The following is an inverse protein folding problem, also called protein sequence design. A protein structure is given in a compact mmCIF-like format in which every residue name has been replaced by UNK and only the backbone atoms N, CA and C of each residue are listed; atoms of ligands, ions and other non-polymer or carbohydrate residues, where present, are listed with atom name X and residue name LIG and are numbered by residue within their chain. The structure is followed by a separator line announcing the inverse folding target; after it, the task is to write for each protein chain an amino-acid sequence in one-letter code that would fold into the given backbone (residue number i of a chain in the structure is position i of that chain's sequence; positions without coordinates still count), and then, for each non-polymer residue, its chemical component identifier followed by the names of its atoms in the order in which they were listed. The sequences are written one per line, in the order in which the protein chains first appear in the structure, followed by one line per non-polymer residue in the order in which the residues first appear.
data_IF_737864499461
#
_entry.id   IF_737864499461
#
_cell.length_a   1.000
_cell.length_b   1.000
_cell.length_c   1.000
_cell.angle_alpha   90.00
_cell.angle_beta   90.00
_cell.angle_gamma   90.00
#
_symmetry.space_group_name_H-M   'P 1'
#
loop_
_entity.id
_entity.type
_entity.pdbx_description
1 polymer ?
#
# COMPACT_ATOMS: atom_id res chain seq x y z
N UNK A 1 -13.02 -15.46 -24.64
CA UNK A 1 -14.08 -14.56 -23.31
C UNK A 1 -13.31 -13.65 -22.17
N UNK A 2 -13.36 -12.63 -22.56
CA UNK A 2 -12.81 -11.19 -21.21
C UNK A 2 -13.48 -11.80 -20.42
N UNK A 3 -13.04 -11.82 -19.42
CA UNK A 3 -13.63 -11.57 -18.22
C UNK A 3 -13.54 -10.29 -17.82
N UNK A 4 -14.49 -9.80 -17.96
CA UNK A 4 -14.49 -8.13 -17.33
C UNK A 4 -14.30 -8.19 -15.70
N UNK A 5 -13.14 -7.82 -15.62
CA UNK A 5 -12.52 -7.74 -14.45
C UNK A 5 -13.53 -6.80 -13.49
N UNK A 6 -14.67 -6.73 -13.33
CA UNK A 6 -15.41 -5.99 -12.75
C UNK A 6 -14.73 -5.61 -11.05
N UNK A 7 -14.08 -4.12 -10.80
CA UNK A 7 -13.35 -3.60 -9.85
C UNK A 7 -13.91 -3.44 -8.87
N UNK A 8 -13.44 -2.69 -7.61
CA UNK A 8 -13.88 -1.97 -7.04
C UNK A 8 -15.31 -0.42 -7.46
N UNK A 9 -14.34 -0.48 -8.04
CA UNK A 9 -15.59 0.80 -8.82
C UNK A 9 -16.64 0.54 -9.61
N UNK A 10 -16.99 -0.71 -10.59
CA UNK A 10 -17.63 -1.38 -11.03
C UNK A 10 -19.14 -2.23 -10.58
N UNK A 11 -18.42 -3.08 -9.33
CA UNK A 11 -19.32 -3.59 -8.87
C UNK A 11 -20.16 -2.87 -7.50
N UNK A 12 -21.44 -2.87 -7.40
CA UNK A 12 -22.51 -2.82 -6.28
C UNK A 12 -21.46 -2.82 -4.82
N UNK A 13 -20.98 -4.31 -4.87
CA UNK A 13 -20.44 -4.45 -3.51
C UNK A 13 -18.97 -4.02 -3.41
N UNK A 14 -18.16 -3.52 -4.58
CA UNK A 14 -17.55 -3.03 -4.20
C UNK A 14 -17.45 -1.37 -4.08
N UNK A 15 -18.51 -0.85 -4.85
CA UNK A 15 -18.72 1.03 -4.44
C UNK A 15 -19.38 0.80 -2.97
N UNK A 16 -20.03 -0.20 -2.26
CA UNK A 16 -20.63 -0.49 -1.34
C UNK A 16 -19.22 -0.06 -0.19
N UNK A 17 -18.73 -1.00 -0.57
CA UNK A 17 -16.85 -0.91 0.64
C UNK A 17 -16.47 0.54 0.58
N UNK A 18 -16.05 0.78 -0.57
CA UNK A 18 -15.57 1.57 -0.95
C UNK A 18 -16.02 3.07 -0.25
N UNK A 19 -17.49 3.37 -0.46
CA UNK A 19 -18.08 4.86 0.20
C UNK A 19 -18.46 4.20 2.59
N UNK A 20 -18.43 2.69 2.87
CA UNK A 20 -18.61 2.63 3.87
C UNK A 20 -17.34 2.01 4.84
N UNK A 21 -16.30 1.76 4.30
CA UNK A 21 -14.56 1.74 4.68
C UNK A 21 -14.00 2.20 4.23
N UNK A 22 -13.61 2.14 2.87
CA UNK A 22 -12.18 2.78 2.53
C UNK A 22 -11.90 4.55 2.64
N UNK A 23 -13.34 5.23 1.89
CA UNK A 23 -13.00 6.47 1.82
C UNK A 23 -13.09 7.06 3.59
N UNK A 24 -14.49 6.59 4.42
CA UNK A 24 -14.32 6.89 5.80
C UNK A 24 -12.80 6.88 6.85
N UNK A 25 -12.43 5.39 6.46
CA UNK A 25 -10.55 5.46 6.96
C UNK A 25 -9.89 6.19 6.19
N UNK A 26 -10.19 6.63 5.02
CA UNK A 26 -8.91 7.70 4.59
C UNK A 26 -9.43 9.35 5.07
N UNK A 27 -10.96 9.40 5.39
CA UNK A 27 -10.91 10.90 6.22
C UNK A 27 -10.48 10.98 7.65
N UNK A 28 -10.40 9.93 7.64
CA UNK A 28 -10.12 9.57 9.51
C UNK A 28 -8.42 9.68 9.28
N UNK A 29 -7.64 8.93 8.63
CA UNK A 29 -6.30 9.43 8.40
C UNK A 29 -5.78 10.35 8.40
N UNK A 30 -6.39 11.13 7.19
CA UNK A 30 -6.16 12.33 7.01
C UNK A 30 -6.49 13.69 8.08
N UNK A 31 -7.81 13.73 9.05
CA UNK A 31 -7.99 14.54 10.11
C UNK A 31 -7.14 14.34 10.69
N UNK A 32 -6.72 16.13 10.84
CA UNK A 32 -5.56 17.06 11.67
C UNK A 32 -3.86 16.70 11.31
N UNK A 33 -4.12 16.11 10.27
CA UNK A 33 -2.39 16.04 9.33
C UNK A 33 -2.16 17.15 8.63
N UNK A 34 -1.13 17.30 8.62
CA UNK A 34 -0.47 18.21 7.31
C UNK A 34 -1.17 18.14 6.17
N UNK A 35 -1.31 19.06 5.47
CA UNK A 35 -1.80 19.23 4.20
C UNK A 35 -0.61 18.40 2.94
N UNK A 36 0.54 18.24 3.34
CA UNK A 36 1.67 17.34 2.61
C UNK A 36 1.75 15.87 3.11
N UNK A 37 0.86 15.23 4.24
CA UNK A 37 1.01 13.91 4.35
C UNK A 37 -0.72 13.47 4.41
N UNK A 38 -0.91 13.90 4.13
CA UNK A 38 -2.44 13.65 4.29
C UNK A 38 -2.64 12.71 2.39
N UNK A 39 -3.26 11.60 2.78
CA UNK A 39 -3.80 10.96 1.26
C UNK A 39 -4.45 11.67 0.39
N UNK A 40 -4.25 11.90 -1.26
CA UNK A 40 -4.99 12.24 -2.15
C UNK A 40 -5.38 10.65 -2.78
N UNK A 41 -6.53 10.96 -2.86
CA UNK A 41 -7.41 9.98 -3.68
C UNK A 41 -7.73 10.21 -5.28
N UNK A 42 -7.07 9.43 -6.56
CA UNK A 42 -7.15 9.50 -7.36
C UNK A 42 -7.72 8.81 -8.66
N UNK A 43 -8.47 8.97 -9.16
CA UNK A 43 -8.97 8.16 -10.30
C UNK A 43 -8.47 7.69 -11.41
N UNK A 44 -7.59 6.68 -11.97
CA UNK A 44 -6.40 6.62 -13.16
C UNK A 44 -7.40 5.36 -13.34
N UNK A 45 -7.62 5.36 -14.74
CA UNK A 45 -8.36 4.45 -15.39
C UNK A 45 -9.65 3.90 -14.56
N UNK A 46 -9.31 2.36 -14.59
CA UNK A 46 -10.15 1.82 -13.31
C UNK A 46 -9.91 1.40 -12.80
N UNK A 47 -9.19 1.97 -11.99
CA UNK A 47 -7.96 1.81 -10.65
C UNK A 47 -8.25 3.22 -9.76
N UNK A 48 -8.75 3.03 -8.41
CA UNK A 48 -8.01 4.10 -7.42
C UNK A 48 -6.37 4.23 -7.25
N UNK A 49 -6.10 5.05 -6.88
CA UNK A 49 -4.44 5.29 -6.47
C UNK A 49 -4.48 6.27 -5.13
N UNK A 50 -3.98 5.74 -4.21
CA UNK A 50 -3.67 6.32 -3.05
C UNK A 50 -2.17 7.32 -3.57
N UNK A 51 -2.07 8.64 -3.55
CA UNK A 51 -0.76 9.36 -3.03
C UNK A 51 -0.36 10.04 -1.58
N UNK A 52 0.48 9.92 -1.13
CA UNK A 52 0.60 9.86 -0.29
C UNK A 52 2.15 10.40 -0.06
N UNK A 53 2.63 11.18 1.32
CA UNK A 53 4.16 11.07 1.83
C UNK A 53 4.09 10.35 2.87
N UNK A 54 5.07 9.84 3.27
CA UNK A 54 5.62 9.38 4.71
C UNK A 54 6.73 9.84 5.19
N UNK A 55 7.36 10.35 6.77
CA UNK A 55 8.22 10.07 7.35
C UNK A 55 8.40 9.28 8.36
N UNK A 56 9.07 8.50 8.05
CA UNK A 56 9.33 6.90 9.49
C UNK A 56 10.33 7.76 9.83
N UNK A 57 11.48 7.98 9.67
CA UNK A 57 12.50 8.62 10.53
C UNK A 57 12.80 9.55 10.06
N UNK A 58 13.92 9.44 9.43
CA UNK A 58 14.42 11.30 8.88
C UNK A 58 14.43 11.34 7.66
N UNK A 59 14.30 10.46 6.47
CA UNK A 59 13.95 11.06 4.96
C UNK A 59 11.92 10.91 5.04
N UNK A 60 11.78 11.68 3.96
CA UNK A 60 10.11 11.82 3.53
C UNK A 60 10.38 11.06 1.95
N UNK A 61 9.43 10.14 1.78
CA UNK A 61 9.26 9.49 0.93
C UNK A 61 8.07 9.67 -0.12
N UNK A 62 7.61 9.77 -0.88
CA UNK A 62 6.32 10.25 -1.98
C UNK A 62 6.16 8.84 -2.45
N UNK A 63 4.94 8.36 -2.16
CA UNK A 63 4.55 6.93 -2.67
C UNK A 63 2.89 7.01 -3.20
N UNK A 64 2.74 5.49 -3.54
CA UNK A 64 1.23 5.12 -4.36
C UNK A 64 0.74 4.01 -3.81
N UNK A 65 -0.25 4.01 -3.51
CA UNK A 65 -1.00 2.80 -3.32
C UNK A 65 -2.19 2.57 -4.56
N UNK A 66 -2.12 1.61 -5.16
CA UNK A 66 -3.01 1.31 -6.48
C UNK A 66 -4.51 0.18 -5.69
N UNK A 67 -5.30 0.43 -5.86
CA UNK A 67 -6.41 -0.15 -5.67
C UNK A 67 -6.82 -0.88 -7.39
N UNK A 68 -6.50 -2.54 -7.20
CA UNK A 68 -6.94 -2.81 -8.70
C UNK A 68 -8.59 -3.21 -8.48
N UNK A 69 -8.55 -3.61 -9.96
CA UNK A 69 -10.15 -4.12 -10.02
C UNK A 69 -10.26 -5.42 -8.71
N UNK A 70 -9.49 -5.96 -8.69
CA UNK A 70 -9.41 -7.91 -7.87
C UNK A 70 -9.19 -7.05 -6.02
N UNK A 71 -8.95 -6.07 -5.99
CA UNK A 71 -9.32 -5.28 -4.54
C UNK A 71 -10.50 -5.45 -3.79
N UNK A 72 -11.06 -6.07 -2.54
CA UNK A 72 -9.86 -6.16 -1.76
C UNK A 72 -9.21 -7.59 -2.00
N UNK A 73 -9.99 -8.34 -2.49
CA UNK A 73 -9.53 -9.88 -2.33
C UNK A 73 -8.09 -9.86 -3.23
N UNK A 74 -7.55 -9.07 -3.46
CA UNK A 74 -6.05 -9.41 -3.65
C UNK A 74 -5.60 -8.09 -3.11
N UNK A 75 -4.62 -8.03 -2.28
CA UNK A 75 -4.08 -6.93 -1.64
C UNK A 75 -3.56 -5.53 -2.69
N UNK A 76 -3.44 -4.41 -2.35
CA UNK A 76 -3.15 -3.92 -3.32
C UNK A 76 -1.77 -3.44 -3.10
N UNK A 77 -1.20 -2.86 -4.36
CA UNK A 77 -0.03 -2.51 -5.06
C UNK A 77 1.00 -1.28 -4.66
N UNK A 78 1.54 -1.28 -3.39
CA UNK A 78 2.71 0.08 -3.07
C UNK A 78 3.65 0.60 -4.03
N UNK A 79 4.16 1.15 -4.54
CA UNK A 79 4.95 1.72 -4.88
C UNK A 79 5.88 2.71 -4.16
N UNK A 80 6.97 2.91 -4.13
CA UNK A 80 8.11 4.37 -3.16
C UNK A 80 8.37 5.28 -5.04
N UNK A 81 7.57 6.70 -5.10
CA UNK A 81 7.96 7.10 -6.26
C UNK A 81 9.46 7.60 -5.69
N UNK A 82 10.14 8.23 -4.57
CA UNK A 82 11.62 8.31 -4.36
C UNK A 82 12.22 7.34 -4.20
N UNK A 83 13.55 7.84 -5.61
CA UNK A 83 14.06 6.40 -5.90
C UNK A 83 14.68 5.73 -4.34
N UNK A 84 14.67 4.53 -4.97
CA UNK A 84 15.64 3.95 -3.15
C UNK A 84 16.52 2.92 -3.84
N UNK A 85 17.50 2.83 -3.27
CA UNK A 85 18.56 1.48 -3.52
C UNK A 85 18.01 0.13 -3.19
N UNK A 86 18.53 -0.10 -4.05
CA UNK A 86 17.95 -2.12 -4.39
C UNK A 86 18.41 -2.54 -3.18
N UNK A 87 17.23 -3.18 -2.29
CA UNK A 87 17.49 -3.98 -1.05
C UNK A 87 16.30 -5.17 -1.31
N UNK A 88 16.55 -6.00 -0.51
CA UNK A 88 16.11 -7.31 -0.51
C UNK A 88 14.39 -7.63 -0.68
N UNK A 89 13.95 -6.61 0.10
CA UNK A 89 12.45 -6.20 -0.08
C UNK A 89 11.73 -5.09 -1.07
N UNK A 90 12.42 -4.83 -1.42
CA UNK A 90 12.46 -4.11 -2.61
C UNK A 90 12.26 -4.58 -4.01
N UNK A 91 10.66 -5.12 -4.77
CA UNK A 91 10.54 -5.54 -6.10
C UNK A 91 10.81 -4.54 -6.61
N UNK A 92 10.72 -4.73 -8.21
CA UNK A 92 10.87 -4.59 -9.55
C UNK A 92 9.81 -3.36 -10.06
N UNK A 93 10.21 -2.20 -10.00
CA UNK A 93 9.32 -1.17 -10.45
C UNK A 93 9.28 -0.48 -8.70
N UNK A 94 10.47 -0.17 -7.93
CA UNK A 94 10.10 0.47 -6.62
C UNK A 94 8.91 -0.04 -6.23
N UNK A 95 8.50 -1.49 -6.10
CA UNK A 95 7.13 -1.89 -5.59
C UNK A 95 7.38 -2.53 -4.55
N UNK A 96 7.19 -2.25 -2.97
CA UNK A 96 7.04 -2.61 -2.00
C UNK A 96 6.88 -4.46 -1.39
N UNK A 97 7.74 -5.41 -0.62
CA UNK A 97 6.80 -6.37 -0.14
C UNK A 97 6.78 -6.27 0.87
N UNK A 98 4.96 -6.37 1.15
CA UNK A 98 4.66 -5.92 2.07
C UNK A 98 3.78 -6.94 2.30
N UNK A 99 3.16 -8.08 1.34
CA UNK A 99 2.23 -9.00 2.01
C UNK A 99 2.99 -10.27 1.83
N UNK A 100 3.98 -10.78 0.83
CA UNK A 100 4.12 -11.73 0.89
C UNK A 100 5.71 -12.62 2.30
N UNK A 101 4.62 -13.65 2.66
CA UNK A 101 5.91 -14.71 3.94
C UNK A 101 5.79 -15.77 2.36
N UNK A 102 7.36 -15.64 2.00
CA UNK A 102 7.52 -16.39 0.51
C UNK A 102 6.90 -16.82 -0.75
N UNK A 103 6.91 -17.42 -1.11
CA UNK A 103 6.75 -17.88 -2.65
C UNK A 103 5.97 -17.76 -3.14
N UNK A 104 5.03 -18.40 -2.34
CA UNK A 104 3.15 -18.72 -2.76
C UNK A 104 2.18 -17.88 -2.46
N UNK A 105 1.08 -17.77 -3.06
CA UNK A 105 -0.18 -16.56 -2.89
C UNK A 105 -0.73 -17.13 -1.40
N UNK A 106 -0.76 -18.44 -1.07
CA UNK A 106 -1.02 -18.90 0.09
C UNK A 106 -1.04 -18.30 1.10
N UNK A 107 0.70 -17.97 1.56
CA UNK A 107 1.43 -16.96 2.50
C UNK A 107 1.28 -15.70 2.31
N UNK A 108 -0.07 -15.02 2.16
CA UNK A 108 -0.04 -13.49 2.26
C UNK A 108 -0.94 -13.21 3.22
N UNK A 109 0.21 -12.50 4.06
CA UNK A 109 -0.25 -11.40 5.50
C UNK A 109 -1.91 -10.90 5.08
N UNK A 110 -2.14 -10.39 3.85
CA UNK A 110 -3.20 -9.97 3.43
C UNK A 110 -4.47 -10.76 3.89
N UNK A 111 -5.31 -10.03 4.90
CA UNK A 111 -7.16 -9.72 4.80
C UNK A 111 -7.84 -9.58 4.76
N UNK A 112 -8.71 -9.65 3.80
CA UNK A 112 -9.68 -8.33 2.73
C UNK A 112 -10.79 -7.77 3.89
N UNK A 113 -11.22 -8.60 4.89
CA UNK A 113 -11.96 -8.50 5.61
C UNK A 113 -11.50 -7.81 6.98
N UNK A 114 -10.02 -7.97 6.92
CA UNK A 114 -9.85 -7.16 8.40
C UNK A 114 -9.16 -5.43 7.98
N UNK A 115 -8.22 -5.33 6.91
CA UNK A 115 -7.68 -4.92 6.32
C UNK A 115 -7.90 -4.09 5.29
N UNK A 116 -7.74 -2.60 5.01
CA UNK A 116 -8.20 -1.47 4.75
C UNK A 116 -6.72 -1.13 3.73
N UNK A 117 -7.45 0.24 2.49
CA UNK A 117 -6.32 0.85 2.32
C UNK A 117 -5.39 1.26 3.24
N UNK A 118 -5.93 2.02 3.97
CA UNK A 118 -4.85 2.86 5.23
C UNK A 118 -4.27 1.88 6.18
N UNK A 119 -4.40 0.74 6.01
CA UNK A 119 -3.55 -0.07 6.91
C UNK A 119 -2.52 -0.38 5.65
N UNK A 120 -2.64 -0.63 4.41
CA UNK A 120 -1.78 -0.64 3.48
C UNK A 120 -0.28 0.37 3.63
N UNK A 121 -1.15 1.90 3.74
CA UNK A 121 -0.39 3.08 4.29
C UNK A 121 0.59 2.77 5.82
N UNK A 122 -0.10 2.21 6.52
CA UNK A 122 0.82 1.83 7.52
C UNK A 122 1.87 1.06 7.35
N UNK A 123 1.32 -0.32 7.25
CA UNK A 123 2.03 -1.12 6.41
C UNK A 123 3.55 -0.71 5.63
N UNK A 124 3.32 0.19 4.66
CA UNK A 124 4.19 0.99 3.71
C UNK A 124 5.27 1.70 4.50
N UNK A 125 4.63 2.50 5.68
CA UNK A 125 5.54 3.57 6.84
C UNK A 125 6.41 2.38 7.69
N UNK A 126 5.53 1.33 8.17
CA UNK A 126 6.44 -0.11 8.99
C UNK A 126 7.57 -0.08 7.95
N UNK A 127 7.61 -0.42 6.36
CA UNK A 127 8.66 -0.76 5.79
C UNK A 127 9.61 0.41 5.36
N UNK A 128 9.22 1.26 5.17
CA UNK A 128 9.93 2.68 5.22
C UNK A 128 11.64 2.57 6.08
N UNK A 129 10.79 2.50 7.70
CA UNK A 129 11.20 2.35 8.52
C UNK A 129 12.50 1.45 9.00
N UNK A 130 12.32 0.11 8.27
CA UNK A 130 13.10 -1.30 8.26
C UNK A 130 14.10 -0.67 6.61
N UNK A 131 13.55 -0.25 6.14
CA UNK A 131 14.18 0.15 5.10
C UNK A 131 15.48 1.64 5.32
N UNK A 132 15.53 2.35 5.97
CA UNK A 132 16.09 3.02 6.72
C UNK A 132 17.51 2.73 7.45
N UNK A 133 16.95 1.73 8.43
CA UNK A 133 17.63 0.99 9.31
C UNK A 133 18.48 -0.09 7.87
N UNK A 134 18.28 -0.88 7.38
CA UNK A 134 18.91 -1.79 6.48
C UNK A 134 19.94 -0.89 5.82
N UNK A 135 19.49 0.16 5.20
CA UNK A 135 20.50 1.32 4.90
C UNK A 135 21.38 1.88 5.22
N UNK A 136 21.60 1.83 6.44
CA UNK A 136 22.56 2.61 7.18
C UNK A 136 23.48 1.28 7.62
N UNK A 137 22.60 0.24 8.20
CA UNK A 137 23.77 -1.25 9.45
C UNK A 137 24.01 -2.27 7.97
N UNK A 138 22.80 -2.19 6.95
CA UNK A 138 22.99 -3.61 5.92
C UNK A 138 22.46 -4.74 6.32
N UNK A 139 21.96 -4.64 7.65
CA UNK A 139 20.74 -5.78 8.03
C UNK A 139 19.30 -5.20 8.20
N UNK A 140 18.57 -6.17 7.97
CA UNK A 140 17.07 -6.15 7.61
C UNK A 140 16.80 -6.07 8.79
N UNK A 141 16.06 -4.91 9.75
CA UNK A 141 15.88 -5.23 11.23
C UNK A 141 14.71 -6.22 11.77
N UNK A 142 13.55 -7.01 10.57
CA UNK A 142 12.68 -7.88 10.99
C UNK A 142 13.33 -9.26 10.36
N UNK A 143 12.91 -9.95 11.68
CA UNK A 143 13.58 -11.81 11.65
C UNK A 143 12.77 -12.06 10.62
N UNK A 144 11.46 -11.98 10.74
CA UNK A 144 10.20 -12.77 9.78
C UNK A 144 10.20 -12.14 8.38
N UNK A 145 11.39 -11.14 8.26
CA UNK A 145 11.62 -10.96 6.86
C UNK A 145 12.28 -11.20 6.32
N UNK A 146 13.98 -11.76 6.57
CA UNK A 146 14.97 -12.44 6.13
C UNK A 146 14.65 -12.92 4.96
#
# INVERSE_FOLDING_TARGET
MTNDDMGLLDTEFGKRRLLTVEVPAVEAYNCGRDAGFGIALNRVGGALVLGYQLKPCHNVYRLETRLLSSYPTVPPETRVLTPLKHCPHLLEGQTLCLWRQGSTRAASRWDPAQFTCVFAVQAAWRWLACYEVWHETGEWPLPEAK
#
